data_IF_965882774521
#
_entry.id   IF_965882774521
#
_cell.length_a   1.000
_cell.length_b   1.000
_cell.length_c   1.000
_cell.angle_alpha   90.00
_cell.angle_beta   90.00
_cell.angle_gamma   90.00
#
_symmetry.space_group_name_H-M   'P 1'
#
loop_
_entity.id
_entity.type
_entity.pdbx_description
1 polymer ?
#
# COMPACT_ATOMS: atom_id res chain seq x y z
N UNK A 1 2.91 -17.85 7.26
CA UNK A 1 1.28 -16.78 7.94
C UNK A 1 0.26 -17.76 6.90
N UNK A 2 -0.65 -18.25 7.53
CA UNK A 2 -2.25 -18.76 7.33
C UNK A 2 -3.44 -18.01 7.12
N UNK A 3 -3.81 -17.30 6.41
CA UNK A 3 -5.51 -16.67 6.39
C UNK A 3 -6.37 -17.20 7.07
N UNK A 4 -7.73 -16.59 7.64
CA UNK A 4 -8.75 -16.93 8.00
C UNK A 4 -9.79 -17.72 6.85
N UNK A 5 -9.10 -17.66 5.35
CA UNK A 5 -9.57 -18.75 4.22
C UNK A 5 -8.42 -19.73 4.01
N UNK A 6 -7.62 -19.94 5.25
CA UNK A 6 -6.74 -21.34 4.92
C UNK A 6 -5.88 -21.05 3.76
N UNK A 7 -6.22 -19.83 2.72
CA UNK A 7 -4.99 -19.57 1.88
C UNK A 7 -3.76 -18.36 2.02
N UNK A 8 -2.76 -19.52 1.86
CA UNK A 8 -1.93 -18.46 2.23
C UNK A 8 -1.76 -17.11 1.52
N UNK A 9 -1.15 -16.08 1.89
CA UNK A 9 -1.19 -14.56 1.57
C UNK A 9 -0.22 -14.11 0.67
N UNK A 10 1.26 -14.89 0.32
CA UNK A 10 1.58 -14.59 -0.71
C UNK A 10 2.22 -15.62 -2.10
N UNK A 11 1.20 -16.39 -1.72
CA UNK A 11 1.55 -17.87 -2.52
C UNK A 11 1.60 -19.09 -2.27
N UNK A 12 1.23 -20.13 -3.21
CA UNK A 12 0.55 -21.50 -2.59
C UNK A 12 1.19 -22.39 -1.91
N UNK A 13 2.82 -22.17 -1.43
CA UNK A 13 3.16 -22.99 -0.98
C UNK A 13 4.71 -22.09 -0.42
N UNK A 14 5.34 -22.07 0.31
CA UNK A 14 6.86 -21.37 1.33
C UNK A 14 7.52 -21.48 0.06
N UNK A 15 7.65 -20.33 -0.27
CA UNK A 15 9.07 -20.51 -1.18
C UNK A 15 8.66 -19.94 -2.86
N UNK A 16 7.01 -20.23 -2.77
CA UNK A 16 6.56 -19.90 -4.45
C UNK A 16 5.89 -18.62 -4.16
N UNK A 17 5.69 -17.62 -4.47
CA UNK A 17 5.09 -16.41 -4.87
C UNK A 17 3.77 -16.67 -5.77
N UNK A 18 2.80 -16.17 -5.30
CA UNK A 18 1.44 -15.54 -7.13
C UNK A 18 2.16 -15.00 -7.44
N UNK A 19 2.18 -14.76 -9.17
CA UNK A 19 2.15 -14.66 -10.02
C UNK A 19 1.93 -12.78 -10.39
N UNK A 20 0.93 -12.60 -9.69
CA UNK A 20 0.07 -11.20 -9.51
C UNK A 20 0.56 -10.88 -8.35
N UNK A 21 1.49 -11.21 -7.53
CA UNK A 21 1.56 -10.24 -6.17
C UNK A 21 2.15 -8.73 -6.43
N UNK A 22 3.02 -8.30 -7.42
CA UNK A 22 3.37 -7.18 -8.36
C UNK A 22 2.03 -5.93 -8.28
N UNK A 23 1.29 -6.46 -9.28
CA UNK A 23 -0.31 -6.19 -9.44
C UNK A 23 -0.91 -5.81 -8.37
N UNK A 24 -1.14 -6.83 -7.22
CA UNK A 24 -2.00 -6.55 -5.88
C UNK A 24 -1.78 -5.60 -5.08
N UNK A 25 -0.45 -6.03 -4.61
CA UNK A 25 0.41 -4.69 -3.99
C UNK A 25 0.52 -3.29 -4.43
N UNK A 26 0.79 -3.11 -5.69
CA UNK A 26 0.64 -1.58 -6.55
C UNK A 26 -1.15 -1.33 -5.99
N UNK A 27 -2.19 -2.01 -6.31
CA UNK A 27 -3.13 -2.16 -6.08
C UNK A 27 -3.77 -1.48 -4.60
N UNK A 28 -2.90 -2.56 -3.87
CA UNK A 28 -3.17 -2.53 -2.24
C UNK A 28 -2.64 -0.86 -1.92
N UNK A 29 -1.47 -0.48 -2.25
CA UNK A 29 -0.40 1.06 -2.72
C UNK A 29 -1.84 2.41 -2.88
N UNK A 30 -2.26 2.03 -4.19
CA UNK A 30 -3.38 3.02 -4.77
C UNK A 30 -4.31 3.30 -3.49
N UNK A 31 -4.64 1.77 -3.46
CA UNK A 31 -5.98 1.87 -2.34
C UNK A 31 -6.33 2.90 -1.48
N UNK A 32 -4.75 2.50 -0.76
CA UNK A 32 -4.73 3.02 0.68
C UNK A 32 -4.22 4.44 0.40
N UNK A 33 -3.98 4.92 -0.91
CA UNK A 33 -3.59 6.48 -1.20
C UNK A 33 -5.04 6.92 -1.43
N UNK A 34 -6.63 6.61 -1.72
CA UNK A 34 -7.36 6.73 -1.89
C UNK A 34 -8.41 6.83 -0.43
N UNK A 35 -8.33 5.44 0.52
CA UNK A 35 -9.17 5.16 1.62
C UNK A 35 -9.44 6.94 2.24
N UNK A 36 -7.75 7.60 2.69
CA UNK A 36 -8.44 8.35 3.60
C UNK A 36 -8.79 9.83 3.15
N UNK A 37 -9.12 9.90 1.68
CA UNK A 37 -9.92 10.78 1.47
C UNK A 37 -11.52 10.79 1.17
N UNK A 38 -11.87 9.06 0.72
CA UNK A 38 -13.70 8.97 0.21
C UNK A 38 -13.96 7.94 1.68
N UNK A 39 -13.53 7.27 2.50
CA UNK A 39 -13.47 6.64 3.32
C UNK A 39 -14.40 7.48 4.76
N UNK A 40 -15.46 7.61 4.72
CA UNK A 40 -15.81 8.07 5.68
C UNK A 40 -16.24 7.08 6.83
N UNK A 41 -15.56 7.60 7.75
CA UNK A 41 -15.39 6.94 9.32
C UNK A 41 -16.47 7.78 10.51
N UNK A 42 -17.45 6.87 10.59
CA UNK A 42 -18.68 6.79 11.61
C UNK A 42 -19.01 6.48 13.36
N UNK A 43 -17.81 5.23 12.99
CA UNK A 43 -18.07 4.03 14.05
C UNK A 43 -17.38 4.49 15.38
N UNK A 44 -16.84 5.86 15.78
CA UNK A 44 -16.53 6.46 17.02
C UNK A 44 -17.42 7.49 17.13
N UNK A 45 -17.76 7.71 18.43
CA UNK A 45 -18.18 9.20 19.03
C UNK A 45 -17.39 10.15 19.22
N UNK A 46 -15.92 10.17 19.16
CA UNK A 46 -15.18 11.13 18.99
C UNK A 46 -14.81 11.68 17.16
N UNK A 47 -15.32 10.81 16.45
CA UNK A 47 -14.69 11.04 15.07
C UNK A 47 -15.64 10.78 14.32
N UNK A 48 -15.81 11.41 12.99
CA UNK A 48 -16.82 11.41 11.60
C UNK A 48 -16.79 12.18 10.84
N UNK A 49 -16.24 10.93 10.01
CA UNK A 49 -15.70 12.36 8.75
C UNK A 49 -14.74 10.98 7.82
N UNK A 50 -14.08 11.61 6.56
CA UNK A 50 -12.99 11.39 6.06
C UNK A 50 -11.88 11.36 6.87
N UNK A 51 -10.61 10.85 7.14
CA UNK A 51 -9.60 10.68 7.63
C UNK A 51 -8.76 12.32 6.72
N UNK A 52 -9.44 12.96 5.58
CA UNK A 52 -8.31 13.94 4.67
C UNK A 52 -6.92 13.50 4.05
N UNK A 53 -6.54 14.52 3.81
CA UNK A 53 -5.11 15.00 3.32
C UNK A 53 -3.96 14.74 4.33
N UNK A 54 -4.40 15.57 5.94
CA UNK A 54 -3.30 15.90 6.82
C UNK A 54 -2.39 14.54 7.06
N UNK A 55 -2.40 13.72 6.84
CA UNK A 55 -1.99 12.35 7.55
C UNK A 55 -0.53 11.67 7.30
N UNK A 56 -0.16 10.66 8.38
CA UNK A 56 1.31 10.71 7.93
C UNK A 56 0.98 8.56 7.41
N UNK A 57 1.37 8.47 6.37
CA UNK A 57 1.65 6.78 5.97
C UNK A 57 2.75 6.19 6.65
N UNK A 58 2.32 4.90 6.99
CA UNK A 58 3.44 3.91 7.54
C UNK A 58 3.05 2.88 6.90
N UNK A 59 4.33 3.01 5.97
CA UNK A 59 4.64 1.94 4.68
C UNK A 59 5.78 0.60 5.28
N UNK A 60 4.97 -0.23 5.58
CA UNK A 60 5.58 -1.96 6.26
C UNK A 60 6.16 -2.66 5.16
N UNK A 61 7.33 -2.66 4.79
CA UNK A 61 8.04 -3.18 3.98
C UNK A 61 7.38 -3.38 2.38
N UNK A 62 8.41 -4.25 1.50
CA UNK A 62 8.20 -4.33 -0.08
C UNK A 62 6.65 -4.11 -0.36
N UNK A 63 5.49 -4.79 0.65
CA UNK A 63 4.19 -4.63 0.10
C UNK A 63 3.53 -3.81 0.06
N UNK A 64 4.49 -2.44 0.59
CA UNK A 64 4.05 -1.02 0.30
C UNK A 64 4.79 0.02 -0.26
N UNK A 65 5.87 -0.51 -0.63
CA UNK A 65 6.98 0.38 -1.23
C UNK A 65 6.67 1.18 -2.17
N UNK A 66 5.85 0.75 -2.73
CA UNK A 66 4.82 1.89 -4.13
C UNK A 66 4.00 3.31 -3.72
N UNK A 67 3.84 2.98 -2.25
CA UNK A 67 2.98 3.70 -1.82
C UNK A 67 3.76 5.37 -1.68
N UNK A 68 4.76 5.55 -1.65
CA UNK A 68 5.76 6.74 -1.20
C UNK A 68 5.93 6.99 -2.61
N UNK A 69 5.88 6.40 -4.15
CA UNK A 69 6.38 6.74 -5.15
C UNK A 69 5.21 7.23 -5.94
N UNK A 70 4.11 6.32 -5.55
CA UNK A 70 2.63 7.06 -5.83
C UNK A 70 1.97 8.43 -5.28
N UNK A 71 2.11 8.77 -4.04
CA UNK A 71 1.94 9.64 -3.71
C UNK A 71 2.89 11.20 -4.26
N UNK A 72 3.91 10.59 -4.20
CA UNK A 72 5.17 11.98 -4.79
C UNK A 72 4.77 11.91 -6.26
N UNK A 73 4.83 10.76 -6.79
CA UNK A 73 4.98 11.28 -8.25
C UNK A 73 2.67 11.58 -9.03
N UNK A 74 1.83 10.87 -8.46
CA UNK A 74 0.55 10.96 -9.01
C UNK A 74 -0.12 12.23 -8.07
N UNK A 75 -0.23 12.06 -7.31
CA UNK A 75 -1.05 12.45 -5.89
C UNK A 75 -0.45 14.30 -5.80
N UNK A 76 0.97 14.53 -4.91
CA UNK A 76 1.57 15.41 -4.77
C UNK A 76 1.39 16.67 -6.16
N UNK A 77 1.84 16.10 -7.36
CA UNK A 77 1.87 16.75 -8.19
C UNK A 77 0.26 18.16 -8.44
N UNK A 78 -0.58 17.03 -8.27
CA UNK A 78 -2.45 17.26 -8.23
C UNK A 78 -2.91 18.34 -7.42
N UNK A 79 -1.84 18.42 -6.11
CA UNK A 79 -1.96 19.21 -4.99
C UNK A 79 -2.65 18.63 -3.90
N UNK A 80 -2.95 17.06 -4.20
CA UNK A 80 -3.13 16.38 -3.43
C UNK A 80 -2.78 16.00 -2.14
N UNK A 81 -2.70 15.60 -0.90
CA UNK A 81 -1.94 15.24 0.05
C UNK A 81 -0.72 16.11 0.39
N UNK A 82 -0.39 17.53 0.14
CA UNK A 82 0.47 18.46 0.19
C UNK A 82 1.70 18.32 0.88
N UNK A 83 0.94 18.27 2.42
CA UNK A 83 1.94 18.28 3.70
C UNK A 83 2.13 16.65 4.03
N UNK A 84 1.41 15.57 3.62
CA UNK A 84 1.29 14.43 4.06
C UNK A 84 2.82 13.95 4.03
N UNK A 85 3.17 12.71 4.49
CA UNK A 85 4.87 12.11 4.86
C UNK A 85 4.64 10.85 4.81
N UNK A 86 5.34 9.92 4.56
CA UNK A 86 5.38 8.89 4.17
C UNK A 86 7.05 8.34 5.77
N UNK A 87 6.35 7.14 6.45
CA UNK A 87 7.52 6.35 7.35
C UNK A 87 7.60 5.39 6.90
N UNK A 88 8.98 4.78 6.38
CA UNK A 88 9.04 3.48 5.66
C UNK A 88 9.52 2.46 6.92
N UNK A 89 9.16 1.75 7.58
CA UNK A 89 9.50 0.66 8.03
C UNK A 89 9.66 -0.57 7.34
N UNK A 90 10.95 -1.02 7.65
CA UNK A 90 11.75 -1.93 7.02
C UNK A 90 11.67 -2.98 8.36
N UNK A 91 10.78 -4.49 8.57
CA UNK A 91 10.56 -5.39 9.63
C UNK A 91 11.67 -6.65 8.67
N UNK A 92 12.20 -6.59 7.66
CA UNK A 92 12.52 -7.40 7.09
C UNK A 92 13.32 -7.39 5.95
N UNK A 93 14.76 -7.25 5.64
CA UNK A 93 15.64 -6.59 4.50
C UNK A 93 15.80 -7.85 3.62
N UNK A 94 15.60 -8.88 3.77
CA UNK A 94 15.49 -10.34 2.81
C UNK A 94 14.16 -9.79 1.59
N UNK A 95 13.75 -9.47 2.05
CA UNK A 95 11.99 -9.31 1.18
C UNK A 95 12.28 -8.07 0.63
N UNK A 96 12.39 -7.82 -0.74
CA UNK A 96 12.57 -6.81 -1.67
C UNK A 96 11.87 -6.35 -2.31
N UNK A 97 10.79 -7.46 -2.68
CA UNK A 97 10.11 -7.19 -3.92
C UNK A 97 10.33 -6.74 -5.30
N UNK A 98 11.34 -7.87 -5.40
CA UNK A 98 12.06 -8.20 -6.80
C UNK A 98 10.97 -8.52 -8.01
N UNK A 99 10.99 -7.88 -8.53
CA UNK A 99 9.95 -7.87 -10.12
C UNK A 99 11.45 -7.65 -10.98
N UNK A 100 10.62 -8.37 -12.75
CA UNK A 100 10.90 -8.69 -13.81
C UNK A 100 10.98 -7.29 -14.47
N UNK A 101 11.22 -6.35 -14.54
CA UNK A 101 11.73 -5.23 -15.29
C UNK A 101 10.60 -5.03 -16.78
N UNK A 102 10.49 -6.07 -17.57
CA UNK A 102 9.16 -6.04 -18.49
C UNK A 102 7.90 -6.02 -17.54
N UNK A 103 7.77 -6.35 -16.35
CA UNK A 103 6.78 -6.08 -15.98
C UNK A 103 5.92 -4.97 -15.21
N UNK A 104 6.82 -3.97 -15.31
CA UNK A 104 6.70 -2.65 -14.37
C UNK A 104 5.62 -1.94 -15.55
N UNK A 105 5.53 -1.91 -16.75
CA UNK A 105 4.36 -1.50 -17.53
C UNK A 105 2.90 -1.85 -17.00
N UNK A 106 2.85 -2.93 -16.57
CA UNK A 106 1.87 -3.30 -15.95
C UNK A 106 1.33 -2.81 -14.63
N UNK A 107 2.24 -1.52 -13.61
CA UNK A 107 2.04 -1.07 -12.43
C UNK A 107 1.42 0.26 -12.80
#
# INVERSE_FOLDING_TARGET
VWGKTASKIYGPTAGVDFMDNQLRFSLLCQAALVAPRVLNLNSSKYFSGPYGEEVVFIANDWHTALLPCYLKAIYKPKGIYKTAKVAFCIHNIAYQGRFAFADFALL
#
